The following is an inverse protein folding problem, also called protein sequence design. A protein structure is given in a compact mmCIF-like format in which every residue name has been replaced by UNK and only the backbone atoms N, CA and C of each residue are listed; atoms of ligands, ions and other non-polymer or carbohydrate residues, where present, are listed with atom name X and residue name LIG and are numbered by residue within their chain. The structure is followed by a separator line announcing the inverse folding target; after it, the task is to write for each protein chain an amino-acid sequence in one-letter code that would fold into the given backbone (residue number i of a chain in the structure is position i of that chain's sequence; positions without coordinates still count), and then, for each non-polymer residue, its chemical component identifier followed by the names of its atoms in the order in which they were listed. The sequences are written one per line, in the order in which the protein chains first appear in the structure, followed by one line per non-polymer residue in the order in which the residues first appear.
data_IF_651916633282
#
_entry.id   IF_651916633282
#
_cell.length_a   1.000
_cell.length_b   1.000
_cell.length_c   1.000
_cell.angle_alpha   90.00
_cell.angle_beta   90.00
_cell.angle_gamma   90.00
#
_symmetry.space_group_name_H-M   'P 1'
#
loop_
_entity.id
_entity.type
_entity.pdbx_description
1 polymer ?
#
# COMPACT_ATOMS: atom_id res chain seq x y z
N UNK A 1 14.30 12.66 -19.44
CA UNK A 1 13.79 11.68 -18.15
C UNK A 1 13.99 12.98 -16.87
N UNK A 2 12.92 12.87 -16.14
CA UNK A 2 12.41 14.07 -15.27
C UNK A 2 13.88 13.71 -13.64
N UNK A 3 14.09 14.68 -13.20
CA UNK A 3 14.84 14.59 -11.98
C UNK A 3 14.24 14.16 -10.40
N UNK A 4 14.75 13.08 -10.06
CA UNK A 4 14.54 12.91 -9.15
C UNK A 4 13.34 13.50 -7.83
N UNK A 5 12.33 13.53 -6.85
CA UNK A 5 11.46 14.69 -6.85
C UNK A 5 10.81 15.99 -7.66
N UNK A 6 10.23 15.81 -8.71
CA UNK A 6 9.59 16.30 -9.67
C UNK A 6 8.54 15.21 -10.18
N UNK A 7 7.39 16.11 -10.36
CA UNK A 7 6.38 15.68 -10.97
C UNK A 7 6.01 14.47 -12.40
N UNK A 8 6.98 15.25 -12.88
CA UNK A 8 7.60 13.78 -13.64
C UNK A 8 8.22 12.72 -13.79
N UNK A 9 9.23 13.13 -12.44
CA UNK A 9 9.86 11.59 -12.43
C UNK A 9 8.77 10.61 -11.84
N UNK A 10 8.14 11.24 -10.65
CA UNK A 10 7.55 10.07 -10.08
C UNK A 10 6.11 9.72 -10.96
N UNK A 11 5.39 10.58 -11.85
CA UNK A 11 4.91 9.88 -12.69
C UNK A 11 5.26 9.10 -14.25
N UNK A 12 6.56 9.18 -14.28
CA UNK A 12 7.14 8.42 -15.54
C UNK A 12 7.88 7.22 -14.37
N UNK A 13 8.54 7.07 -13.22
CA UNK A 13 8.58 6.06 -12.53
C UNK A 13 7.64 4.91 -12.12
N UNK A 14 6.70 5.75 -11.91
CA UNK A 14 5.44 4.81 -10.88
C UNK A 14 4.67 3.81 -12.82
N UNK A 15 4.92 4.18 -13.36
CA UNK A 15 4.20 3.60 -14.52
C UNK A 15 4.75 2.25 -15.35
N UNK A 16 5.86 2.33 -15.53
CA UNK A 16 6.58 1.34 -15.61
C UNK A 16 6.83 0.06 -15.01
N UNK A 17 7.38 0.23 -14.22
CA UNK A 17 8.18 -0.63 -12.94
C UNK A 17 6.52 -1.19 -12.07
N UNK A 18 5.29 -0.53 -11.88
CA UNK A 18 4.41 -1.30 -11.53
C UNK A 18 3.28 -1.58 -12.33
N UNK A 19 3.73 -2.46 -13.42
CA UNK A 19 2.88 -2.88 -14.76
C UNK A 19 2.98 -4.36 -13.67
N UNK A 20 1.80 -4.94 -13.42
CA UNK A 20 2.05 -6.60 -13.31
C UNK A 20 2.44 -7.13 -13.74
N UNK A 21 2.44 -7.10 -15.48
CA UNK A 21 3.28 -7.50 -16.55
C UNK A 21 4.43 -7.86 -16.30
N UNK A 22 4.94 -6.44 -16.03
CA UNK A 22 6.72 -6.74 -15.79
C UNK A 22 7.09 -7.26 -14.43
N UNK A 23 6.25 -7.69 -13.31
CA UNK A 23 6.97 -8.55 -12.35
C UNK A 23 7.49 -9.40 -12.83
N UNK A 24 7.15 -10.26 -13.11
CA UNK A 24 7.76 -11.61 -13.29
C UNK A 24 9.16 -11.52 -13.62
N UNK A 25 9.33 -10.60 -14.96
CA UNK A 25 10.35 -10.08 -15.60
C UNK A 25 11.11 -9.54 -14.71
N UNK A 26 11.32 -9.09 -13.61
CA UNK A 26 12.14 -8.23 -12.59
C UNK A 26 12.24 -9.24 -11.93
N UNK A 27 11.43 -10.21 -11.71
CA UNK A 27 12.05 -11.31 -10.51
C UNK A 27 12.88 -12.18 -11.36
N UNK A 28 12.51 -12.44 -12.50
CA UNK A 28 13.91 -13.12 -12.95
C UNK A 28 15.30 -12.19 -12.92
N UNK A 29 15.26 -10.94 -13.06
CA UNK A 29 16.49 -10.13 -13.53
C UNK A 29 16.92 -9.89 -12.23
N UNK A 30 16.19 -9.49 -11.15
CA UNK A 30 16.62 -10.00 -9.30
C UNK A 30 17.73 -11.30 -9.38
N UNK A 31 16.47 -12.14 -9.37
CA UNK A 31 17.29 -13.23 -9.00
C UNK A 31 18.64 -13.98 -9.76
N UNK A 32 19.01 -13.58 -11.05
CA UNK A 32 19.69 -13.31 -11.92
C UNK A 32 21.13 -13.01 -11.70
N UNK A 33 20.67 -11.50 -11.03
CA UNK A 33 21.58 -10.63 -10.54
C UNK A 33 22.01 -11.25 -8.76
N UNK A 34 21.44 -11.62 -8.26
CA UNK A 34 21.38 -12.16 -6.54
C UNK A 34 22.42 -13.05 -6.88
N UNK A 35 22.72 -14.46 -8.20
CA UNK A 35 23.53 -15.00 -8.54
C UNK A 35 24.60 -14.50 -8.86
N UNK A 36 24.32 -13.58 -9.96
CA UNK A 36 25.69 -13.44 -10.26
C UNK A 36 26.91 -12.66 -9.19
N UNK A 37 26.36 -11.87 -7.96
CA UNK A 37 26.63 -11.79 -6.99
C UNK A 37 27.42 -12.66 -5.91
N UNK A 38 27.45 -13.81 -6.18
CA UNK A 38 27.35 -15.32 -5.40
C UNK A 38 26.44 -15.43 -4.50
N UNK A 39 25.22 -15.73 -4.73
CA UNK A 39 24.29 -15.97 -3.85
C UNK A 39 24.07 -17.63 -4.42
N UNK A 40 24.29 -18.30 -2.84
CA UNK A 40 24.26 -20.25 -3.08
C UNK A 40 22.63 -20.57 -3.12
N UNK A 41 21.61 -19.62 -3.36
CA UNK A 41 20.27 -19.92 -3.29
C UNK A 41 20.26 -20.48 -4.57
N UNK A 42 19.28 -21.48 -4.43
CA UNK A 42 18.61 -21.88 -6.02
C UNK A 42 17.96 -20.88 -6.49
N UNK A 43 18.23 -20.96 -8.09
CA UNK A 43 17.64 -19.57 -8.70
C UNK A 43 16.13 -20.12 -8.61
N UNK A 44 15.77 -21.20 -8.83
CA UNK A 44 14.01 -21.29 -8.89
C UNK A 44 13.42 -20.11 -7.55
N UNK A 45 13.94 -20.50 -6.37
CA UNK A 45 13.93 -19.73 -4.84
C UNK A 45 13.87 -18.40 -4.92
N UNK A 46 14.86 -18.05 -5.59
CA UNK A 46 15.15 -16.58 -5.51
C UNK A 46 13.92 -15.89 -6.63
N UNK A 47 13.91 -16.70 -7.48
CA UNK A 47 12.42 -16.01 -8.43
C UNK A 47 11.54 -15.97 -7.61
N UNK A 48 10.81 -16.97 -7.05
CA UNK A 48 9.82 -17.15 -6.04
C UNK A 48 9.65 -15.94 -5.19
N UNK A 49 10.45 -16.05 -4.75
CA UNK A 49 10.88 -14.77 -3.39
C UNK A 49 10.91 -13.61 -3.78
N UNK A 50 12.07 -13.25 -4.83
CA UNK A 50 11.29 -12.07 -5.56
C UNK A 50 10.61 -11.62 -6.04
N UNK A 51 9.50 -12.68 -6.94
CA UNK A 51 8.10 -12.72 -7.82
C UNK A 51 7.54 -12.75 -6.21
N UNK A 52 7.30 -12.81 -5.07
CA UNK A 52 6.19 -12.73 -4.29
C UNK A 52 6.52 -10.91 -3.27
N UNK A 53 7.76 -10.74 -3.33
CA UNK A 53 7.88 -9.63 -2.55
C UNK A 53 7.63 -8.55 -3.68
N UNK A 54 7.54 -8.48 -5.04
CA UNK A 54 7.02 -7.76 -6.15
C UNK A 54 5.47 -7.90 -6.00
N UNK A 55 5.15 -9.21 -6.14
CA UNK A 55 3.60 -8.91 -5.72
C UNK A 55 2.75 -8.18 -4.52
N UNK A 56 3.75 -8.47 -3.45
CA UNK A 56 3.55 -7.88 -2.41
C UNK A 56 3.44 -6.21 -2.34
N UNK A 57 4.60 -5.93 -2.58
CA UNK A 57 4.74 -4.78 -3.24
C UNK A 57 3.69 -3.96 -3.83
N UNK A 58 3.12 -4.04 -5.16
CA UNK A 58 1.98 -4.12 -6.19
C UNK A 58 0.90 -4.21 -5.09
N UNK A 59 0.43 -4.85 -4.66
CA UNK A 59 -0.58 -5.21 -3.47
C UNK A 59 -0.92 -3.77 -2.11
N UNK A 60 -0.08 -3.78 -1.56
CA UNK A 60 0.56 -2.44 -1.28
C UNK A 60 -0.29 -1.43 -1.72
N UNK A 61 0.54 -1.20 -3.09
CA UNK A 61 0.51 0.30 -3.53
C UNK A 61 -1.24 0.39 -3.84
N UNK A 62 -1.89 -0.79 -4.03
CA UNK A 62 -3.43 -0.98 -4.47
C UNK A 62 -4.09 -0.47 -3.08
N UNK A 63 -3.56 -0.45 -1.98
CA UNK A 63 -3.70 -0.27 -0.48
C UNK A 63 -4.12 0.98 -0.60
N UNK A 64 -3.42 1.55 -1.23
CA UNK A 64 -2.63 2.96 -1.33
C UNK A 64 -3.65 3.99 -1.40
N UNK A 65 -3.96 5.29 -1.32
CA UNK A 65 -4.52 6.69 -2.19
C UNK A 65 -3.78 6.63 -3.89
N UNK A 66 -2.77 6.20 -3.85
CA UNK A 66 -1.80 6.86 -5.63
C UNK A 66 -2.43 6.30 -6.16
N UNK A 67 -2.75 4.53 -5.98
CA UNK A 67 -2.80 3.36 -6.57
C UNK A 67 -1.78 2.80 -7.68
N UNK A 68 -2.18 1.80 -8.07
CA UNK A 68 -0.90 1.70 -9.00
C UNK A 68 -1.90 1.03 -10.71
N UNK A 69 -1.15 1.31 -11.25
CA UNK A 69 -1.33 0.48 -13.09
C UNK A 69 -1.03 -0.29 -13.38
N UNK A 70 -1.78 -1.30 -12.55
CA UNK A 70 -0.99 -3.06 -13.16
C UNK A 70 -1.34 -3.38 -14.72
N UNK A 71 -2.82 -2.20 -15.03
CA UNK A 71 -3.25 -3.70 -16.41
C UNK A 71 -1.65 -2.93 -17.49
N UNK A 72 -0.86 -2.10 -17.33
CA UNK A 72 0.12 -1.70 -18.42
C UNK A 72 0.86 -2.70 -19.04
N UNK A 73 1.06 -2.59 -20.59
CA UNK A 73 0.47 -1.35 -20.96
C UNK A 73 -1.10 -1.07 -21.77
N UNK A 74 -1.70 -2.29 -21.81
CA UNK A 74 -3.66 -2.51 -22.03
C UNK A 74 -4.25 -1.45 -21.70
N UNK A 75 -3.98 -1.10 -20.24
CA UNK A 75 -4.85 -0.45 -19.53
C UNK A 75 -3.81 0.76 -18.53
N UNK A 76 -4.34 1.95 -18.45
CA UNK A 76 -4.16 2.79 -17.94
C UNK A 76 -4.31 3.18 -16.58
N UNK A 77 -5.87 2.84 -16.33
CA UNK A 77 -6.58 2.70 -14.94
C UNK A 77 -5.91 2.19 -14.05
N UNK A 78 -5.64 3.44 -12.76
CA UNK A 78 -5.20 3.06 -11.32
C UNK A 78 -6.38 2.29 -10.42
N UNK A 79 -5.91 0.95 -10.28
CA UNK A 79 -6.25 0.50 -8.99
C UNK A 79 -5.92 0.98 -7.43
N UNK A 80 -6.90 1.57 -6.45
CA UNK A 80 -6.81 1.70 -5.27
C UNK A 80 -7.75 1.42 -4.70
N UNK A 81 -7.44 1.58 -3.39
CA UNK A 81 -8.50 1.48 -2.51
C UNK A 81 -8.46 2.35 -0.57
N UNK A 82 -7.72 3.28 -1.18
CA UNK A 82 -7.16 4.49 0.14
C UNK A 82 -7.23 3.69 1.57
N UNK A 83 -6.61 3.17 1.67
CA UNK A 83 -7.11 2.27 3.11
C UNK A 83 -5.80 2.91 3.79
N UNK A 84 -4.71 2.61 3.46
CA UNK A 84 -3.73 3.62 3.97
C UNK A 84 -2.86 4.46 3.20
N UNK A 85 -1.41 4.84 4.26
CA UNK A 85 -0.78 5.88 3.62
C UNK A 85 0.47 5.09 2.46
N UNK A 86 0.85 5.88 1.49
CA UNK A 86 2.15 5.22 0.80
C UNK A 86 3.41 5.12 1.99
N UNK A 87 3.73 6.22 2.73
CA UNK A 87 4.59 5.64 4.05
C UNK A 87 3.65 5.73 5.04
N UNK A 88 3.43 4.37 5.13
CA UNK A 88 3.01 4.20 6.72
C UNK A 88 3.67 3.07 7.65
N UNK A 89 3.99 4.43 9.05
CA UNK A 89 4.89 3.80 10.15
C UNK A 89 4.58 2.73 10.61
N UNK A 90 3.12 2.43 10.65
CA UNK A 90 2.97 1.41 11.09
C UNK A 90 2.98 -0.30 10.44
N UNK A 91 2.61 0.11 9.33
CA UNK A 91 3.09 -1.26 8.37
C UNK A 91 4.09 -1.12 8.16
N UNK A 92 5.13 -0.06 8.08
CA UNK A 92 6.78 -0.77 8.18
C UNK A 92 6.94 -0.79 8.93
N UNK A 93 6.44 -0.78 10.28
CA UNK A 93 7.30 -1.36 11.58
C UNK A 93 6.86 -2.50 11.89
N UNK A 94 6.05 -3.12 11.14
CA UNK A 94 5.44 -4.55 11.04
C UNK A 94 6.14 -5.42 10.65
N UNK A 95 6.09 -5.04 9.37
CA UNK A 95 7.62 -5.46 8.47
C UNK A 95 8.83 -5.66 9.12
N UNK A 96 9.98 -4.21 9.10
CA UNK A 96 10.91 -4.78 9.91
C UNK A 96 11.19 -5.32 11.24
N UNK A 97 10.21 -4.87 12.03
CA UNK A 97 10.12 -5.73 13.21
C UNK A 97 10.17 -7.06 12.98
N UNK A 98 8.82 -7.84 11.95
CA UNK A 98 8.78 -9.09 11.38
C UNK A 98 10.11 -9.66 11.07
N UNK A 99 10.62 -8.96 10.29
CA UNK A 99 11.96 -9.20 9.43
C UNK A 99 13.52 -9.59 10.65
N UNK A 100 13.36 -8.49 11.68
CA UNK A 100 14.28 -8.40 12.91
C UNK A 100 14.32 -9.90 13.28
N UNK A 101 13.06 -9.85 14.04
CA UNK A 101 12.39 -11.38 14.51
C UNK A 101 13.11 -12.13 14.13
N UNK A 102 13.01 -12.32 12.54
CA UNK A 102 13.54 -13.27 11.82
C UNK A 102 14.20 -13.93 11.65
N UNK A 103 15.50 -12.50 11.65
CA UNK A 103 17.20 -12.66 11.35
C UNK A 103 17.60 -13.38 13.10
N UNK A 104 17.00 -12.71 14.20
CA UNK A 104 16.81 -13.35 15.53
C UNK A 104 16.87 -14.70 15.83
N UNK A 105 15.74 -15.37 15.15
CA UNK A 105 15.81 -16.60 15.32
C UNK A 105 16.35 -17.80 14.34
N UNK A 106 16.94 -17.20 13.27
CA UNK A 106 17.87 -17.63 12.29
C UNK A 106 19.31 -17.83 13.01
N UNK A 107 19.45 -16.96 13.67
CA UNK A 107 20.69 -16.64 14.45
C UNK A 107 20.89 -17.40 15.29
N UNK A 108 19.69 -18.09 15.94
CA UNK A 108 20.23 -18.83 17.67
C UNK A 108 19.63 -17.86 18.80
N UNK A 109 19.18 -15.97 18.53
CA UNK A 109 19.00 -15.71 19.84
C UNK A 109 17.56 -15.57 20.02
N UNK A 110 16.60 -16.25 19.60
CA UNK A 110 15.33 -16.07 19.84
C UNK A 110 15.40 -17.89 19.70
N UNK A 111 14.35 -18.20 20.82
CA UNK A 111 13.74 -19.57 20.34
C UNK A 111 12.15 -19.51 20.06
N UNK A 112 11.87 -19.23 18.91
CA UNK A 112 10.48 -19.32 18.13
C UNK A 112 10.33 -19.86 16.88
N UNK A 113 9.39 -20.14 16.52
CA UNK A 113 9.20 -21.13 15.18
C UNK A 113 8.90 -19.46 13.93
N UNK A 114 9.99 -20.04 13.21
CA UNK A 114 10.16 -18.76 11.80
C UNK A 114 8.58 -18.63 11.25
N UNK A 115 7.98 -19.89 11.32
CA UNK A 115 6.46 -20.12 10.48
C UNK A 115 6.08 -18.65 11.02
N UNK A 116 5.61 -19.12 12.50
CA UNK A 116 4.73 -18.59 13.42
C UNK A 116 5.49 -16.78 13.68
N UNK A 117 6.32 -16.83 13.63
CA UNK A 117 7.02 -15.04 13.29
C UNK A 117 6.40 -14.55 12.55
N UNK A 118 6.24 -15.21 10.92
CA UNK A 118 5.72 -14.46 9.65
C UNK A 118 4.08 -14.51 9.79
N UNK A 119 3.22 -15.44 10.36
CA UNK A 119 2.48 -15.71 10.48
C UNK A 119 1.70 -14.73 11.35
N UNK A 120 2.13 -13.89 12.38
CA UNK A 120 2.04 -12.87 13.45
C UNK A 120 1.97 -11.56 12.40
N UNK A 121 3.34 -11.09 11.74
CA UNK A 121 3.42 -10.34 11.28
C UNK A 121 2.23 -10.53 10.28
N UNK A 122 2.14 -11.14 9.35
CA UNK A 122 1.06 -11.44 8.49
C UNK A 122 -0.67 -10.72 9.15
N UNK A 123 -0.84 -11.64 10.20
CA UNK A 123 -2.04 -11.19 10.55
C UNK A 123 -2.39 -9.63 11.46
N UNK A 124 -1.08 -9.56 12.22
CA UNK A 124 -1.15 -7.81 12.66
C UNK A 124 -1.27 -6.72 11.36
N UNK A 125 -1.08 -7.39 10.22
CA UNK A 125 -1.24 -6.10 8.78
C UNK A 125 -2.31 -6.64 8.53
N UNK A 126 -3.02 -7.85 8.23
CA UNK A 126 -4.21 -8.16 7.61
C UNK A 126 -5.34 -7.11 8.54
N UNK A 127 -5.36 -7.52 10.40
CA UNK A 127 -6.06 -6.92 10.89
C UNK A 127 -6.07 -5.20 11.18
N UNK A 128 -5.09 -4.80 10.60
CA UNK A 128 -4.74 -3.13 10.19
C UNK A 128 -5.08 -2.44 9.39
N UNK A 129 -5.04 -3.35 8.47
CA UNK A 129 -6.14 -3.30 6.93
C UNK A 129 -7.37 -3.09 6.75
N UNK A 130 -8.03 -4.15 7.96
CA UNK A 130 -8.90 -4.37 8.37
C UNK A 130 -9.68 -3.47 8.72
N UNK A 131 -9.43 -3.17 10.06
CA UNK A 131 -9.51 -2.31 10.87
C UNK A 131 -9.71 -0.84 9.98
N UNK A 132 -8.75 -0.18 9.00
CA UNK A 132 -8.86 1.09 8.19
C UNK A 132 -9.80 0.70 7.58
N UNK A 133 -10.22 -0.87 6.61
CA UNK A 133 -11.01 -0.85 5.71
C UNK A 133 -12.71 -0.42 6.35
N UNK A 134 -12.92 -0.54 7.88
CA UNK A 134 -13.72 -0.75 8.31
C UNK A 134 -14.15 0.40 8.67
N UNK A 135 -13.06 1.33 9.67
CA UNK A 135 -13.16 3.13 9.77
C UNK A 135 -13.71 3.98 8.98
N UNK A 136 -13.02 3.46 7.30
CA UNK A 136 -13.70 4.15 6.43
C UNK A 136 -14.72 4.02 5.72
N UNK A 137 -15.01 2.82 5.75
CA UNK A 137 -16.56 2.54 5.31
C UNK A 137 -17.48 3.70 6.04
N UNK A 138 -17.11 3.66 7.85
CA UNK A 138 -17.64 4.09 8.60
C UNK A 138 -18.08 5.86 8.32
N UNK A 139 -16.41 6.53 8.30
CA UNK A 139 -16.41 7.34 7.79
C UNK A 139 -17.40 8.19 6.59
N UNK A 140 -17.05 6.96 5.32
CA UNK A 140 -17.94 7.46 3.83
C UNK A 140 -19.26 7.56 4.28
N UNK A 141 -19.88 6.64 5.10
CA UNK A 141 -21.20 6.88 5.70
C UNK A 141 -22.06 8.72 6.71
N UNK A 142 -20.34 8.53 7.04
CA UNK A 142 -20.86 10.09 8.01
C UNK A 142 -20.63 11.59 6.96
N UNK A 143 -19.59 11.16 5.77
CA UNK A 143 -20.02 12.25 4.81
C UNK A 143 -21.37 11.87 4.14
N UNK A 144 -21.57 10.92 3.65
CA UNK A 144 -22.79 10.55 2.78
C UNK A 144 -23.92 11.43 3.49
N UNK A 145 -23.63 11.58 4.58
CA UNK A 145 -25.26 12.16 5.22
C UNK A 145 -24.99 13.82 5.23
N UNK A 146 -23.66 14.32 5.33
CA UNK A 146 -23.34 15.51 5.25
C UNK A 146 -23.89 16.03 4.03
N UNK A 147 -23.80 15.13 3.01
CA UNK A 147 -23.12 15.75 1.91
C UNK A 147 -25.21 15.66 1.61
N UNK A 148 -25.95 15.10 1.77
CA UNK A 148 -27.51 15.06 1.71
C UNK A 148 -28.50 15.98 2.74
N UNK A 149 -27.50 16.24 3.77
CA UNK A 149 -28.15 17.43 4.80
C UNK A 149 -27.69 18.97 3.97
N UNK A 150 -26.86 19.17 2.69
CA UNK A 150 -26.74 20.34 2.56
C UNK A 150 -27.69 20.67 1.36
N UNK A 151 -28.08 19.87 1.07
CA UNK A 151 -28.98 20.11 -0.31
C UNK A 151 -28.68 20.46 -1.61
N UNK A 152 -27.33 20.43 -2.07
CA UNK A 152 -26.33 20.59 -2.98
C UNK A 152 -26.01 19.31 -3.56
N UNK A 153 -26.02 19.27 -5.12
CA UNK A 153 -25.84 18.55 -5.80
C UNK A 153 -24.02 18.12 -5.79
N UNK A 154 -23.39 17.17 -4.88
CA UNK A 154 -22.07 16.90 -5.32
C UNK A 154 -21.60 16.11 -6.53
N UNK A 155 -20.62 17.27 -6.86
CA UNK A 155 -20.46 16.64 -8.55
C UNK A 155 -19.25 15.57 -8.27
N UNK A 156 -18.41 15.56 -7.20
CA UNK A 156 -17.82 14.61 -6.41
C UNK A 156 -17.12 14.60 -5.03
N UNK A 157 -17.13 13.36 -4.32
CA UNK A 157 -16.75 13.12 -3.66
C UNK A 157 -15.45 12.03 -3.05
N UNK A 158 -14.09 12.19 -2.62
CA UNK A 158 -13.27 11.58 -2.32
C UNK A 158 -13.22 11.37 -0.37
N UNK A 159 -12.80 10.06 -0.38
CA UNK A 159 -12.30 9.80 1.35
C UNK A 159 -11.17 9.43 0.99
N UNK A 160 -9.99 9.73 1.71
CA UNK A 160 -8.60 9.35 1.65
C UNK A 160 -8.28 9.46 3.44
N UNK A 161 -7.11 9.03 3.01
CA UNK A 161 -6.23 9.25 4.84
C UNK A 161 -6.10 10.46 4.64
N UNK A 162 -5.88 11.21 6.07
CA UNK A 162 -5.13 12.48 6.09
C UNK A 162 -4.32 12.33 7.33
N UNK A 163 -4.17 11.18 7.94
CA UNK A 163 -3.12 10.86 8.30
C UNK A 163 -3.20 9.40 8.89
N UNK A 164 -2.04 8.55 9.45
CA UNK A 164 -2.00 7.26 9.57
C UNK A 164 -3.04 6.51 10.33
N UNK A 165 -4.08 7.50 11.34
CA UNK A 165 -5.19 7.42 12.13
C UNK A 165 -6.59 8.19 11.40
N UNK A 166 -6.65 8.78 10.61
CA UNK A 166 -7.68 9.96 10.11
C UNK A 166 -8.11 9.99 8.88
N UNK A 167 -9.71 10.15 8.53
CA UNK A 167 -9.67 10.13 7.34
C UNK A 167 -10.22 11.89 7.09
N UNK A 168 -10.01 11.85 6.15
CA UNK A 168 -10.57 13.70 5.12
C UNK A 168 -11.17 13.12 4.03
N UNK A 169 -12.59 13.58 4.12
CA UNK A 169 -13.58 14.03 2.97
C UNK A 169 -13.08 15.18 1.89
N UNK A 170 -13.39 14.97 1.11
CA UNK A 170 -13.54 15.93 -0.04
C UNK A 170 -14.92 15.86 -0.80
N UNK A 171 -15.54 17.05 -0.72
CA UNK A 171 -16.84 17.28 -1.38
C UNK A 171 -16.54 18.29 -2.46
N UNK A 172 -16.92 18.45 -3.90
CA UNK A 172 -16.86 19.40 -4.57
C UNK A 172 -18.32 19.76 -4.85
N UNK A 173 -19.42 20.79 -5.15
CA UNK A 173 -20.04 21.06 -4.96
C UNK A 173 -20.00 22.00 -6.54
N UNK A 174 -21.21 22.56 -7.28
CA UNK A 174 -21.37 23.18 -7.95
C UNK A 174 -20.53 24.68 -7.47
N UNK A 175 -21.04 25.06 -6.47
CA UNK A 175 -20.95 26.37 -6.08
C UNK A 175 -19.92 26.49 -5.13
N UNK A 176 -19.32 25.44 -4.68
CA UNK A 176 -17.99 25.54 -3.50
C UNK A 176 -17.24 23.74 -3.76
N UNK A 177 -15.77 23.78 -3.01
CA UNK A 177 -15.26 22.97 -2.27
C UNK A 177 -14.87 22.78 -0.93
N UNK A 178 -15.72 21.76 0.17
CA UNK A 178 -15.75 21.50 1.59
C UNK A 178 -14.57 20.52 1.54
N UNK A 179 -14.17 20.45 2.83
CA UNK A 179 -13.00 19.28 3.30
C UNK A 179 -13.66 19.41 4.88
N UNK A 180 -14.07 17.77 4.87
CA UNK A 180 -14.39 17.43 6.22
C UNK A 180 -13.43 16.75 6.55
N UNK A 181 -13.03 16.66 7.70
CA UNK A 181 -12.08 15.91 8.42
C UNK A 181 -12.78 14.92 9.48
N UNK A 182 -12.05 13.72 9.74
CA UNK A 182 -12.99 13.56 11.19
C UNK A 182 -12.29 14.13 12.69
N UNK A 183 -13.37 14.54 13.23
CA UNK A 183 -13.13 15.57 14.17
C UNK A 183 -12.85 14.22 15.44
N UNK A 184 -11.43 14.51 16.24
CA UNK A 184 -11.17 13.22 17.38
C UNK A 184 -12.63 13.43 18.07
N UNK A 185 -13.66 12.93 17.98
CA UNK A 185 -14.91 12.34 18.64
C UNK A 185 -13.65 11.74 19.85
N UNK A 186 -13.26 12.39 20.97
CA UNK A 186 -13.67 11.97 22.58
C UNK A 186 -14.82 11.13 22.27
N UNK A 187 -14.64 9.85 22.56
CA UNK A 187 -15.65 9.08 23.20
C UNK A 187 -14.92 8.35 24.60
#
# INVERSE_FOLDING_TARGET
MGRPGTFGYLRFHRKHSHAALLAPFLAVGIATGLQGVGSTTSLPLLITVAFLALAWHLGLDILNAFGTPLGLPFSRKRLHADLIYEFDPFVTSVLAGTVGVQVAVRSGLADCSSLGVGLVGLLVLLGYVGTRAWSRKRFCHEVRKYVVAMQEVALAQSVVPSSYWRWKGIVATSSAHHVLRESMGRG
#
